data_IF_857256690868
#
_entry.id   IF_857256690868
#
_cell.length_a   1.000
_cell.length_b   1.000
_cell.length_c   1.000
_cell.angle_alpha   90.00
_cell.angle_beta   90.00
_cell.angle_gamma   90.00
#
_symmetry.space_group_name_H-M   'P 1'
#
loop_
_entity.id
_entity.type
_entity.pdbx_description
1 polymer ?
#
# COMPACT_ATOMS: atom_id res chain seq x y z
N UNK A 1 -35.32 -53.12 -51.41
CA UNK A 1 -34.47 -52.50 -51.53
C UNK A 1 -34.54 -51.23 -52.65
N UNK A 2 -34.75 -50.16 -52.00
CA UNK A 2 -33.95 -48.91 -52.91
C UNK A 2 -32.94 -48.32 -51.96
N UNK A 3 -32.19 -48.35 -52.59
CA UNK A 3 -30.79 -47.26 -51.77
C UNK A 3 -31.29 -45.78 -52.32
N UNK A 4 -31.99 -44.86 -50.89
CA UNK A 4 -32.16 -43.99 -50.94
C UNK A 4 -30.53 -42.94 -50.26
N UNK A 5 -29.42 -43.24 -51.58
CA UNK A 5 -28.19 -42.33 -51.00
C UNK A 5 -28.64 -40.60 -51.17
N UNK A 6 -28.50 -40.02 -50.33
CA UNK A 6 -28.57 -38.87 -50.16
C UNK A 6 -27.71 -37.84 -51.28
N UNK A 7 -28.21 -36.58 -52.06
CA UNK A 7 -27.68 -36.24 -53.01
C UNK A 7 -27.30 -34.73 -52.60
N UNK A 8 -26.57 -34.55 -53.10
CA UNK A 8 -26.37 -32.48 -52.72
C UNK A 8 -25.53 -32.01 -54.46
N UNK A 9 -25.83 -31.11 -54.07
CA UNK A 9 -25.91 -30.18 -55.61
C UNK A 9 -24.48 -29.23 -55.52
N UNK A 10 -23.53 -29.80 -57.03
CA UNK A 10 -22.31 -29.58 -56.94
C UNK A 10 -21.97 -27.93 -56.99
N UNK A 11 -21.19 -27.43 -56.31
CA UNK A 11 -20.98 -25.86 -56.24
C UNK A 11 -20.85 -25.04 -57.11
N UNK A 12 -20.14 -25.58 -58.06
CA UNK A 12 -19.64 -25.58 -59.23
C UNK A 12 -20.63 -24.73 -60.76
N UNK A 13 -21.33 -26.35 -60.84
CA UNK A 13 -22.22 -26.61 -61.83
C UNK A 13 -23.66 -26.87 -61.97
N UNK A 14 -24.15 -26.61 -60.28
CA UNK A 14 -25.48 -26.47 -59.55
C UNK A 14 -25.89 -27.87 -59.77
N UNK A 15 -25.78 -28.77 -60.50
CA UNK A 15 -25.63 -30.54 -60.95
C UNK A 15 -25.89 -31.14 -59.87
N UNK A 16 -27.16 -31.69 -59.40
CA UNK A 16 -27.39 -33.15 -58.19
C UNK A 16 -26.45 -33.97 -58.48
N UNK A 17 -25.47 -34.43 -57.77
CA UNK A 17 -24.77 -35.32 -57.26
C UNK A 17 -24.52 -36.44 -55.91
N UNK A 18 -24.19 -37.38 -56.57
CA UNK A 18 -24.75 -38.67 -55.01
C UNK A 18 -23.41 -38.16 -54.09
N UNK A 19 -23.73 -37.58 -52.89
CA UNK A 19 -23.10 -37.82 -51.66
C UNK A 19 -21.64 -38.77 -51.30
N UNK A 20 -20.63 -37.91 -51.40
CA UNK A 20 -19.60 -39.25 -50.88
C UNK A 20 -18.30 -39.14 -51.65
N UNK A 21 -18.82 -38.21 -53.31
CA UNK A 21 -18.13 -38.45 -54.49
C UNK A 21 -16.73 -36.98 -54.10
N UNK A 22 -15.93 -36.94 -54.87
CA UNK A 22 -14.98 -36.24 -54.34
C UNK A 22 -14.41 -35.71 -55.47
N UNK A 23 -14.77 -36.10 -56.98
CA UNK A 23 -15.06 -35.03 -58.20
C UNK A 23 -16.44 -35.15 -59.01
N UNK A 24 -16.72 -34.32 -59.38
CA UNK A 24 -18.06 -33.75 -59.93
C UNK A 24 -17.91 -34.80 -61.45
N UNK A 25 -19.03 -35.58 -62.13
CA UNK A 25 -18.76 -36.20 -63.14
C UNK A 25 -19.68 -35.32 -64.52
N UNK A 26 -20.43 -34.42 -63.91
CA UNK A 26 -20.59 -33.90 -65.04
C UNK A 26 -19.42 -32.05 -65.12
N UNK A 27 -18.66 -31.67 -64.23
CA UNK A 27 -17.64 -30.58 -64.59
C UNK A 27 -16.39 -31.08 -64.27
N UNK A 28 -16.10 -31.89 -63.86
CA UNK A 28 -15.01 -32.48 -63.28
C UNK A 28 -13.98 -31.88 -62.27
N UNK A 29 -14.76 -30.98 -61.75
CA UNK A 29 -14.34 -30.45 -60.45
C UNK A 29 -14.11 -31.30 -59.48
N UNK A 30 -13.32 -30.66 -58.36
CA UNK A 30 -13.06 -32.07 -56.92
C UNK A 30 -14.20 -31.21 -56.33
N UNK A 31 -14.59 -31.63 -55.41
CA UNK A 31 -15.68 -31.09 -54.74
C UNK A 31 -15.19 -31.61 -53.02
N UNK A 32 -14.72 -30.91 -52.53
CA UNK A 32 -14.23 -31.37 -50.69
C UNK A 32 -15.81 -31.75 -50.10
N UNK A 33 -15.42 -32.68 -49.39
CA UNK A 33 -16.61 -32.77 -48.40
C UNK A 33 -16.62 -31.96 -46.67
N UNK A 34 -16.29 -30.62 -46.92
CA UNK A 34 -15.60 -30.26 -45.53
C UNK A 34 -16.30 -29.06 -45.68
N UNK A 35 -17.39 -28.34 -46.52
CA UNK A 35 -18.26 -27.29 -46.39
C UNK A 35 -19.35 -27.21 -45.29
N UNK A 36 -19.94 -28.52 -44.55
CA UNK A 36 -20.79 -29.06 -44.18
C UNK A 36 -20.63 -29.14 -42.39
N UNK A 37 -19.75 -27.86 -41.56
CA UNK A 37 -20.15 -28.14 -40.12
C UNK A 37 -19.25 -26.76 -39.75
N UNK A 38 -20.67 -26.08 -39.73
CA UNK A 38 -20.90 -25.21 -38.66
C UNK A 38 -19.40 -24.06 -38.35
N UNK A 39 -19.72 -23.00 -37.99
CA UNK A 39 -18.83 -21.55 -37.52
C UNK A 39 -19.63 -21.91 -35.92
N UNK A 40 -19.09 -22.85 -35.19
CA UNK A 40 -18.94 -22.61 -34.35
C UNK A 40 -18.14 -21.88 -33.27
N UNK A 41 -19.25 -20.53 -33.10
CA UNK A 41 -18.78 -19.24 -32.46
C UNK A 41 -18.05 -19.87 -31.36
N UNK A 42 -17.11 -19.29 -30.55
CA UNK A 42 -16.55 -19.47 -29.13
C UNK A 42 -17.18 -18.41 -28.65
N UNK A 43 -17.47 -18.92 -27.34
CA UNK A 43 -17.95 -18.11 -26.29
C UNK A 43 -16.98 -16.79 -26.30
N UNK A 44 -17.53 -15.54 -26.63
CA UNK A 44 -16.97 -14.51 -26.34
C UNK A 44 -17.26 -14.43 -24.71
N UNK A 45 -15.79 -14.42 -24.17
CA UNK A 45 -15.58 -14.28 -22.56
C UNK A 45 -15.96 -12.62 -22.58
N UNK A 46 -17.13 -12.44 -21.73
CA UNK A 46 -17.39 -11.09 -20.97
C UNK A 46 -16.15 -10.35 -20.78
N UNK A 47 -16.33 -9.34 -21.01
CA UNK A 47 -15.08 -8.20 -20.33
C UNK A 47 -15.37 -8.18 -19.27
N UNK A 48 -14.44 -8.75 -18.57
CA UNK A 48 -14.05 -8.74 -16.97
C UNK A 48 -13.75 -6.99 -16.40
N UNK A 49 -14.68 -6.53 -15.65
CA UNK A 49 -14.66 -5.41 -14.98
C UNK A 49 -13.84 -5.30 -13.68
N UNK A 50 -12.40 -5.52 -14.18
CA UNK A 50 -11.52 -4.82 -12.65
C UNK A 50 -12.12 -3.88 -11.88
N UNK A 51 -13.13 -3.89 -10.79
CA UNK A 51 -13.42 -3.03 -10.89
C UNK A 51 -11.99 -2.36 -9.43
N UNK A 52 -12.27 -1.02 -9.77
CA UNK A 52 -11.06 -0.13 -9.21
C UNK A 52 -11.01 0.12 -7.39
N UNK A 53 -10.09 -0.98 -6.69
CA UNK A 53 -9.91 -0.89 -5.03
C UNK A 53 -9.83 0.44 -4.74
N UNK A 54 -11.02 1.26 -4.77
CA UNK A 54 -11.31 2.85 -4.37
C UNK A 54 -11.67 2.73 -2.82
N UNK A 55 -12.23 1.54 -2.41
CA UNK A 55 -12.38 1.38 -1.04
C UNK A 55 -11.07 0.87 -0.27
N UNK A 56 -10.55 0.10 -0.93
CA UNK A 56 -8.64 0.19 -0.44
C UNK A 56 -7.52 1.59 -0.62
N UNK A 57 -8.24 2.25 -1.74
CA UNK A 57 -7.50 3.77 -1.63
C UNK A 57 -7.74 4.70 -0.49
N UNK A 58 -9.14 4.32 -0.14
CA UNK A 58 -9.64 5.60 0.79
C UNK A 58 -8.99 4.78 2.37
N UNK A 59 -9.22 3.30 2.47
CA UNK A 59 -8.91 3.09 3.92
C UNK A 59 -7.68 3.46 4.18
N UNK A 60 -6.39 3.22 2.88
CA UNK A 60 -5.51 3.38 3.29
C UNK A 60 -4.89 5.29 3.08
N UNK A 61 -5.67 6.14 2.84
CA UNK A 61 -5.75 7.08 2.98
C UNK A 61 -5.83 7.59 4.60
N UNK A 62 -7.39 7.15 5.21
CA UNK A 62 -7.61 7.07 6.24
C UNK A 62 -7.19 6.85 7.10
N UNK A 63 -5.78 5.30 7.45
CA UNK A 63 -5.10 5.21 8.45
C UNK A 63 -4.08 5.58 8.49
N UNK A 64 -3.38 6.62 6.97
CA UNK A 64 -2.63 7.72 7.02
C UNK A 64 -2.95 8.78 7.57
N UNK A 65 -4.20 9.28 7.38
CA UNK A 65 -4.61 10.49 8.45
C UNK A 65 -4.65 9.95 9.87
N UNK A 66 -5.08 9.61 10.05
CA UNK A 66 -4.85 8.96 11.54
C UNK A 66 -3.54 8.70 11.90
N UNK A 67 -2.65 8.06 11.36
CA UNK A 67 -1.09 8.21 11.83
C UNK A 67 -0.95 9.51 12.13
N UNK A 68 -0.99 10.15 10.96
CA UNK A 68 -0.44 11.87 10.56
C UNK A 68 -0.75 12.66 12.03
N UNK A 69 -2.11 12.52 11.95
CA UNK A 69 -3.16 12.69 13.83
C UNK A 69 -2.12 12.42 14.60
N UNK A 70 -2.17 11.35 15.18
CA UNK A 70 -1.64 10.49 16.21
C UNK A 70 -0.06 11.24 16.24
N UNK A 71 0.66 10.92 15.28
CA UNK A 71 2.06 11.94 14.97
C UNK A 71 1.93 12.98 15.28
N UNK A 72 1.29 14.01 14.97
CA UNK A 72 1.17 15.56 15.54
C UNK A 72 0.69 15.94 16.85
N UNK A 73 -0.11 14.62 17.62
CA UNK A 73 -0.84 14.97 18.97
C UNK A 73 0.11 14.42 19.87
N UNK A 74 1.12 12.98 19.64
CA UNK A 74 1.96 13.21 20.68
C UNK A 74 3.37 13.04 20.44
N UNK A 75 4.32 13.38 21.97
CA UNK A 75 5.52 13.46 22.01
C UNK A 75 5.94 12.39 22.95
N UNK A 76 7.23 12.14 22.85
CA UNK A 76 7.73 12.04 23.86
C UNK A 76 9.15 12.77 24.30
N UNK A 77 9.11 12.86 25.28
CA UNK A 77 9.99 13.98 26.25
C UNK A 77 11.11 13.33 27.21
N UNK A 78 12.08 12.93 27.03
CA UNK A 78 13.32 12.35 27.42
C UNK A 78 13.93 12.84 28.07
N UNK A 79 14.17 12.34 30.05
CA UNK A 79 15.03 13.12 30.63
C UNK A 79 16.77 12.34 30.95
N UNK A 80 17.66 12.82 30.42
CA UNK A 80 18.40 12.31 30.84
C UNK A 80 19.28 12.20 32.72
N UNK A 81 19.39 11.07 33.05
CA UNK A 81 19.64 10.91 34.16
C UNK A 81 20.71 12.43 34.72
N UNK A 82 20.11 12.70 36.05
CA UNK A 82 21.26 13.86 36.42
C UNK A 82 21.65 13.30 37.93
N UNK A 83 22.59 13.66 39.05
CA UNK A 83 22.94 13.43 39.82
C UNK A 83 21.49 13.06 41.35
N UNK A 84 20.21 14.15 40.81
CA UNK A 84 19.18 14.27 41.65
C UNK A 84 18.43 13.19 40.91
N UNK A 85 18.20 12.55 40.01
CA UNK A 85 17.34 11.77 39.08
C UNK A 85 18.36 10.36 38.87
N UNK A 86 18.29 9.63 39.16
CA UNK A 86 19.65 8.63 38.96
C UNK A 86 19.07 7.44 38.01
N UNK A 87 18.05 7.28 37.98
CA UNK A 87 17.35 6.45 36.81
C UNK A 87 17.12 7.13 35.42
N UNK A 88 16.97 8.45 35.20
CA UNK A 88 16.09 9.22 34.67
C UNK A 88 15.05 8.56 33.69
N UNK A 89 14.26 9.40 32.74
CA UNK A 89 12.90 9.66 32.24
C UNK A 89 12.15 9.50 31.30
N UNK A 90 11.27 8.76 30.79
CA UNK A 90 11.31 9.21 29.07
C UNK A 90 9.69 9.20 29.46
N UNK A 91 9.13 10.40 28.95
CA UNK A 91 7.89 10.63 29.07
C UNK A 91 6.92 10.97 28.02
N UNK A 92 5.96 9.72 27.53
CA UNK A 92 5.14 10.06 26.59
C UNK A 92 3.83 10.74 26.90
N UNK A 93 3.97 12.16 26.37
CA UNK A 93 2.55 13.08 26.52
C UNK A 93 2.07 13.70 25.26
N UNK A 94 0.55 14.55 25.24
CA UNK A 94 0.06 14.50 24.41
C UNK A 94 0.69 16.56 23.88
N UNK A 95 1.17 16.16 23.12
CA UNK A 95 1.85 17.75 22.28
C UNK A 95 1.19 18.32 22.02
N UNK A 96 1.83 19.66 22.04
CA UNK A 96 0.89 21.45 21.85
C UNK A 96 1.66 21.74 20.48
N UNK A 97 1.03 22.30 19.60
CA UNK A 97 1.25 22.74 18.60
C UNK A 97 2.71 23.70 18.63
N UNK A 98 3.26 23.15 17.48
CA UNK A 98 5.03 23.56 17.33
C UNK A 98 6.05 23.38 18.47
N UNK A 99 5.76 22.21 19.47
CA UNK A 99 7.02 21.41 20.01
C UNK A 99 7.27 20.62 19.08
N UNK A 100 8.68 19.55 19.47
CA UNK A 100 8.87 18.02 18.48
C UNK A 100 8.65 17.19 18.59
N UNK A 101 8.78 16.25 17.81
CA UNK A 101 7.98 15.02 18.52
C UNK A 101 8.71 14.62 19.45
N UNK A 102 10.65 14.17 19.00
CA UNK A 102 11.41 14.23 20.13
C UNK A 102 11.95 14.78 20.44
N UNK A 103 11.91 15.10 22.15
CA UNK A 103 12.30 16.55 23.31
C UNK A 103 13.25 16.19 24.26
N UNK A 104 13.79 16.71 24.77
CA UNK A 104 14.88 16.80 26.01
C UNK A 104 14.97 17.98 26.40
N UNK A 105 15.87 18.31 27.68
CA UNK A 105 15.57 19.71 28.32
C UNK A 105 17.44 19.98 27.64
N UNK A 106 17.96 18.73 27.22
CA UNK A 106 19.24 19.25 26.42
C UNK A 106 19.03 20.00 24.97
N UNK A 107 18.09 18.93 23.86
CA UNK A 107 17.47 19.39 22.77
C UNK A 107 16.89 20.56 22.57
N UNK A 108 16.19 21.07 23.58
CA UNK A 108 14.97 22.55 24.27
C UNK A 108 16.76 23.53 24.08
N UNK A 109 17.91 23.40 25.34
CA UNK A 109 18.79 24.19 25.55
C UNK A 109 19.72 24.59 24.16
N UNK A 110 19.96 23.24 23.02
CA UNK A 110 20.35 23.80 22.14
C UNK A 110 19.90 24.30 21.40
N UNK A 111 18.38 24.42 20.84
CA UNK A 111 17.29 25.47 20.24
C UNK A 111 17.64 26.36 20.63
N UNK A 112 17.74 27.13 22.05
CA UNK A 112 17.25 27.80 22.31
C UNK A 112 18.70 29.25 22.64
N UNK A 113 20.03 28.89 22.92
CA UNK A 113 20.88 28.78 23.23
C UNK A 113 22.56 28.45 22.67
N UNK A 114 22.00 27.89 21.53
CA UNK A 114 22.81 27.19 20.72
C UNK A 114 24.36 25.98 21.42
N UNK A 115 24.05 25.79 22.63
CA UNK A 115 24.48 25.12 23.69
C UNK A 115 23.97 24.09 24.73
N UNK A 116 24.54 23.61 25.80
CA UNK A 116 24.09 23.20 26.40
C UNK A 116 24.81 23.30 27.90
N UNK A 117 24.02 23.87 29.02
CA UNK A 117 24.19 24.38 30.21
C UNK A 117 23.71 24.32 31.29
N UNK A 118 24.22 24.02 32.94
CA UNK A 118 23.56 23.63 34.14
C UNK A 118 22.33 24.29 34.04
N UNK A 119 22.64 25.67 33.65
CA UNK A 119 21.77 26.51 33.94
C UNK A 119 20.05 26.20 33.33
N UNK A 120 20.68 26.03 31.95
CA UNK A 120 19.60 25.87 30.70
C UNK A 120 19.04 24.52 30.80
N UNK A 121 19.82 23.49 31.41
CA UNK A 121 19.12 22.19 31.53
C UNK A 121 18.09 22.24 32.92
N UNK A 122 18.25 23.10 33.86
CA UNK A 122 17.41 23.47 35.21
C UNK A 122 16.25 24.30 34.17
N UNK A 123 16.30 25.24 33.90
CA UNK A 123 15.12 26.07 32.85
C UNK A 123 14.26 25.29 32.20
N UNK A 124 15.18 24.15 31.57
CA UNK A 124 14.26 23.22 30.55
C UNK A 124 13.38 21.91 31.04
N UNK A 125 14.00 21.70 32.31
CA UNK A 125 13.20 20.67 33.12
C UNK A 125 12.17 21.29 33.68
N UNK A 126 11.82 22.83 33.95
CA UNK A 126 11.00 23.36 34.70
C UNK A 126 9.63 23.76 33.35
N UNK A 127 10.27 23.85 32.62
CA UNK A 127 9.23 23.66 31.20
C UNK A 127 9.13 22.43 30.82
N UNK A 128 9.02 21.20 31.36
CA UNK A 128 8.76 20.09 30.73
C UNK A 128 7.22 19.54 30.88
N UNK A 129 6.62 19.23 30.49
CA UNK A 129 5.03 18.75 29.96
C UNK A 129 4.77 17.92 31.07
N UNK A 130 4.97 18.06 31.87
CA UNK A 130 4.37 16.60 33.11
C UNK A 130 3.01 16.77 33.04
N UNK A 131 2.49 17.97 32.69
CA UNK A 131 0.89 18.19 33.32
C UNK A 131 0.18 17.13 31.90
N UNK A 132 0.94 16.91 30.77
CA UNK A 132 0.28 15.79 29.84
C UNK A 132 0.66 14.95 29.54
N UNK A 133 0.85 14.07 30.51
CA UNK A 133 2.00 12.87 30.27
C UNK A 133 0.78 12.03 30.29
N UNK A 134 0.59 10.69 29.26
CA UNK A 134 0.03 9.99 29.22
C UNK A 134 1.04 8.24 29.71
N UNK A 135 2.11 8.32 29.53
CA UNK A 135 2.73 7.46 30.04
C UNK A 135 4.25 7.77 30.52
N UNK A 136 4.93 6.87 31.65
CA UNK A 136 6.03 7.03 32.21
C UNK A 136 6.55 5.58 31.75
N UNK A 137 7.85 5.81 31.12
CA UNK A 137 9.10 5.04 30.89
C UNK A 137 10.51 4.94 30.91
N UNK A 138 11.04 3.99 31.29
CA UNK A 138 12.81 4.09 32.03
C UNK A 138 13.20 5.05 30.88
N UNK A 139 14.50 5.61 31.30
CA UNK A 139 15.22 6.44 30.67
C UNK A 139 15.71 5.42 29.31
N UNK A 140 15.61 6.44 27.96
CA UNK A 140 15.78 5.74 26.46
C UNK A 140 16.66 6.13 26.10
N UNK A 141 18.07 5.91 25.66
CA UNK A 141 19.06 6.51 25.00
C UNK A 141 18.63 7.12 23.59
N UNK A 142 18.12 6.19 22.70
CA UNK A 142 17.94 6.52 21.40
C UNK A 142 17.03 7.24 21.38
N UNK A 143 15.77 7.23 22.26
CA UNK A 143 14.75 8.84 21.81
C UNK A 143 15.35 10.04 22.11
N UNK A 144 16.27 9.85 23.44
CA UNK A 144 17.18 11.04 23.45
C UNK A 144 18.35 11.59 22.17
N UNK A 145 18.73 10.85 22.30
CA UNK A 145 19.98 10.81 20.74
C UNK A 145 19.07 11.24 19.65
N UNK A 146 18.16 10.91 19.50
CA UNK A 146 16.96 11.38 17.99
C UNK A 146 16.48 13.25 18.73
N UNK A 147 16.68 13.28 19.84
CA UNK A 147 16.06 14.51 20.18
C UNK A 147 17.46 15.79 19.99
N UNK A 148 18.56 14.89 20.41
CA UNK A 148 19.95 16.01 20.46
C UNK A 148 20.54 15.98 19.21
N UNK A 149 20.33 15.18 18.04
CA UNK A 149 20.94 15.38 16.58
C UNK A 149 21.88 14.12 16.88
N UNK A 150 21.71 13.48 17.75
CA UNK A 150 22.87 12.42 17.92
C UNK A 150 24.02 12.61 18.75
N UNK A 151 24.46 13.43 19.88
CA UNK A 151 24.79 14.07 20.51
C UNK A 151 24.85 13.76 22.00
N UNK A 152 25.24 13.10 22.82
CA UNK A 152 25.06 13.07 24.21
C UNK A 152 25.32 13.89 25.16
N UNK A 153 25.45 15.27 25.93
CA UNK A 153 25.66 15.52 26.56
C UNK A 153 25.91 15.26 28.23
N UNK A 154 26.86 14.26 28.48
CA UNK A 154 27.16 13.62 29.70
C UNK A 154 27.21 14.91 30.44
N UNK A 155 27.22 15.21 31.94
CA UNK A 155 27.56 16.27 32.99
C UNK A 155 27.70 15.36 34.45
#
# INVERSE_FOLDING_TARGET
MPDSSPTVNCPYCAEPIPSGIHVCPHCGNTVSAGVLATTVRAPVAAPQRKGTPWGWIVFVLLLIGVGVFVYTQMGVYTIQPIGALPDGITVVYWRSSGEPFFNSPDATCLRIQDGVSLLCRLAAMVQAPVDRVIVRLPYQEWAYLLSTGGVSFEQ
#
